data_IF_877372904276
#
_entry.id   IF_877372904276
#
_cell.length_a   1.000
_cell.length_b   1.000
_cell.length_c   1.000
_cell.angle_alpha   90.00
_cell.angle_beta   90.00
_cell.angle_gamma   90.00
#
_symmetry.space_group_name_H-M   'P 1'
#
loop_
_entity.id
_entity.type
_entity.pdbx_description
1 polymer ?
#
# COMPACT_ATOMS: atom_id res chain seq x y z
N UNK A 1 -16.95 -4.43 -29.59
CA UNK A 1 -16.79 -3.52 -30.48
C UNK A 1 -16.01 -3.84 -31.65
N UNK A 2 -16.69 -4.32 -33.00
CA UNK A 2 -16.12 -4.84 -34.29
C UNK A 2 -14.83 -3.83 -34.73
N UNK A 3 -14.06 -4.44 -34.93
CA UNK A 3 -12.62 -3.46 -35.23
C UNK A 3 -12.51 -2.30 -36.39
N UNK A 4 -13.76 -2.43 -37.10
CA UNK A 4 -14.12 -1.58 -38.30
C UNK A 4 -14.63 -0.61 -37.70
N UNK A 5 -15.60 -0.40 -36.84
CA UNK A 5 -16.57 0.17 -35.86
C UNK A 5 -15.46 1.38 -35.00
N UNK A 6 -14.53 0.74 -34.40
CA UNK A 6 -13.36 1.74 -33.66
C UNK A 6 -12.79 2.48 -34.68
N UNK A 7 -11.88 1.76 -36.11
CA UNK A 7 -11.48 2.82 -37.14
C UNK A 7 -12.21 3.94 -37.22
N UNK A 8 -13.67 4.05 -37.69
CA UNK A 8 -14.42 5.04 -37.87
C UNK A 8 -14.91 6.15 -36.86
N UNK A 9 -14.86 5.66 -35.93
CA UNK A 9 -15.03 6.57 -34.60
C UNK A 9 -13.38 7.30 -34.44
N UNK A 10 -12.58 6.66 -34.37
CA UNK A 10 -11.09 7.43 -34.47
C UNK A 10 -11.20 8.17 -35.42
N UNK A 11 -11.15 7.45 -36.70
CA UNK A 11 -11.18 8.52 -37.94
C UNK A 11 -11.85 9.96 -37.98
N UNK A 12 -13.25 9.89 -37.16
CA UNK A 12 -14.36 10.49 -37.23
C UNK A 12 -13.90 11.84 -36.08
N UNK A 13 -13.39 11.42 -34.88
CA UNK A 13 -12.45 12.22 -34.15
C UNK A 13 -11.32 12.75 -34.46
N UNK A 14 -10.55 12.12 -35.16
CA UNK A 14 -9.28 13.11 -35.55
C UNK A 14 -9.81 13.88 -36.89
N UNK A 15 -10.19 13.50 -37.32
CA UNK A 15 -11.22 14.81 -38.44
C UNK A 15 -11.31 15.79 -37.60
N UNK A 16 -11.98 16.11 -36.93
CA UNK A 16 -12.77 17.28 -35.99
C UNK A 16 -11.47 18.04 -35.38
N UNK A 17 -10.36 17.00 -34.83
CA UNK A 17 -9.24 18.26 -34.28
C UNK A 17 -8.06 18.14 -35.03
N UNK A 18 -7.94 17.55 -36.48
CA UNK A 18 -6.55 17.89 -37.74
C UNK A 18 -7.46 18.30 -38.98
N UNK A 19 -7.20 19.21 -39.36
CA UNK A 19 -7.39 20.28 -40.14
C UNK A 19 -6.74 19.25 -41.46
N UNK A 20 -5.96 18.67 -41.64
CA UNK A 20 -5.33 17.95 -42.70
C UNK A 20 -5.87 16.37 -42.71
N UNK A 21 -6.59 15.89 -43.70
CA UNK A 21 -7.59 15.22 -43.69
C UNK A 21 -6.54 13.55 -43.81
N UNK A 22 -5.34 13.90 -44.44
CA UNK A 22 -4.46 13.03 -44.44
C UNK A 22 -3.87 12.91 -43.30
N UNK A 23 -3.48 13.79 -42.71
CA UNK A 23 -2.51 13.59 -41.80
C UNK A 23 -3.62 12.88 -40.75
N UNK A 24 -4.92 13.21 -40.62
CA UNK A 24 -6.24 12.61 -39.34
C UNK A 24 -6.03 10.73 -39.65
N UNK A 25 -6.37 10.65 -41.18
CA UNK A 25 -6.16 9.08 -41.56
C UNK A 25 -5.27 8.68 -41.42
N UNK A 26 -3.41 9.29 -41.75
CA UNK A 26 -2.67 8.49 -41.38
C UNK A 26 -2.09 7.79 -39.69
N UNK A 27 -2.69 9.52 -39.05
CA UNK A 27 -2.97 9.26 -37.49
C UNK A 27 -3.39 8.60 -36.81
N UNK A 28 -4.78 8.45 -37.38
CA UNK A 28 -5.85 7.34 -36.92
C UNK A 28 -5.14 5.83 -37.44
N UNK A 29 -4.68 5.80 -38.59
CA UNK A 29 -4.12 3.87 -39.18
C UNK A 29 -3.41 3.68 -37.99
N UNK A 30 -2.47 4.85 -37.55
CA UNK A 30 -0.80 4.33 -36.76
C UNK A 30 -1.36 3.91 -35.50
N UNK A 31 -2.70 5.25 -35.20
CA UNK A 31 -2.79 4.84 -33.71
C UNK A 31 -3.66 3.27 -33.57
N UNK A 32 -4.59 3.09 -34.58
CA UNK A 32 -5.01 1.63 -34.78
C UNK A 32 -4.00 0.42 -34.70
N UNK A 33 -2.90 0.65 -35.41
CA UNK A 33 -1.78 -0.54 -35.40
C UNK A 33 -1.41 -0.44 -34.04
N UNK A 34 -0.99 0.97 -33.77
CA UNK A 34 -0.18 0.32 -32.42
C UNK A 34 -1.25 0.07 -31.08
N UNK A 35 -2.93 0.27 -30.97
CA UNK A 35 -3.62 -0.42 -30.32
C UNK A 35 -3.63 -1.76 -30.58
N UNK A 36 -3.78 -2.28 -31.73
CA UNK A 36 -4.12 -3.56 -32.25
C UNK A 36 -3.13 -4.75 -32.11
N UNK A 37 -1.76 -3.89 -32.73
CA UNK A 37 -0.63 -4.64 -32.34
C UNK A 37 0.43 -4.43 -31.61
N UNK A 38 0.65 -3.84 -30.54
CA UNK A 38 1.35 -3.31 -29.99
C UNK A 38 1.55 -3.22 -28.44
N UNK A 39 -0.17 -2.30 -28.12
CA UNK A 39 -0.36 -1.95 -26.93
C UNK A 39 -1.62 -2.73 -26.56
N UNK A 40 -1.57 -4.06 -25.45
CA UNK A 40 -1.59 -4.91 -25.01
C UNK A 40 -3.10 -4.25 -24.38
N UNK A 41 -4.13 -3.77 -24.93
CA UNK A 41 -5.11 -3.40 -24.84
C UNK A 41 -6.34 -4.61 -25.02
N UNK A 42 -6.05 -5.79 -25.30
CA UNK A 42 -7.04 -6.57 -25.86
C UNK A 42 -7.07 -7.40 -24.30
N UNK A 43 -8.41 -7.53 -24.01
CA UNK A 43 -8.34 -8.21 -22.84
C UNK A 43 -9.26 -9.46 -23.78
N UNK A 44 -9.40 -10.80 -23.45
CA UNK A 44 -10.27 -11.52 -23.67
C UNK A 44 -11.03 -12.11 -22.95
N UNK A 45 -12.26 -11.59 -21.83
CA UNK A 45 -12.86 -11.83 -20.86
C UNK A 45 -13.54 -13.20 -21.10
N UNK A 46 -14.10 -13.29 -22.21
CA UNK A 46 -14.74 -14.75 -22.13
C UNK A 46 -13.91 -15.12 -23.72
N UNK A 47 -14.08 -16.70 -24.20
CA UNK A 47 -13.92 -17.31 -25.57
C UNK A 47 -14.95 -16.77 -26.26
N UNK A 48 -13.88 -16.06 -27.59
CA UNK A 48 -14.62 -15.48 -28.73
C UNK A 48 -15.28 -13.99 -28.48
N UNK A 49 -14.74 -13.07 -27.69
CA UNK A 49 -14.23 -12.03 -27.03
C UNK A 49 -13.12 -11.10 -26.90
N UNK A 50 -13.33 -9.51 -27.43
CA UNK A 50 -12.63 -9.10 -27.73
C UNK A 50 -12.89 -7.36 -26.56
N UNK A 51 -12.21 -7.51 -25.17
CA UNK A 51 -12.37 -6.40 -24.24
C UNK A 51 -11.49 -5.35 -24.70
N UNK A 52 -11.55 -4.26 -24.29
CA UNK A 52 -10.78 -3.08 -24.19
C UNK A 52 -10.02 -2.75 -22.78
N UNK A 53 -9.10 -3.17 -22.57
CA UNK A 53 -9.08 -2.14 -21.01
C UNK A 53 -8.53 -0.76 -20.96
N UNK A 54 -9.56 -0.08 -21.10
CA UNK A 54 -9.92 1.27 -20.80
C UNK A 54 -9.14 2.18 -19.41
N UNK A 55 -9.19 1.22 -19.15
CA UNK A 55 -8.54 1.48 -17.91
C UNK A 55 -7.17 2.30 -17.86
N UNK A 56 -6.18 1.33 -18.23
CA UNK A 56 -4.46 1.05 -18.34
C UNK A 56 -4.07 2.68 -19.24
N UNK A 57 -5.05 2.87 -20.30
CA UNK A 57 -5.45 3.96 -21.43
C UNK A 57 -5.81 5.45 -20.35
N UNK A 58 -6.82 5.16 -19.58
CA UNK A 58 -7.25 6.46 -18.77
C UNK A 58 -5.95 6.71 -17.95
N UNK A 59 -5.38 5.84 -17.49
CA UNK A 59 -4.52 5.98 -16.28
C UNK A 59 -3.35 6.38 -16.54
N UNK A 60 -2.77 6.31 -18.13
CA UNK A 60 -1.98 6.92 -18.58
C UNK A 60 -1.37 8.10 -18.91
N UNK A 61 -3.13 8.90 -19.87
CA UNK A 61 -3.60 9.66 -20.11
C UNK A 61 -3.49 10.43 -18.90
N UNK A 62 -4.30 10.29 -17.82
CA UNK A 62 -3.92 10.80 -16.60
C UNK A 62 -2.77 11.26 -15.89
N UNK A 63 -1.87 10.38 -16.17
CA UNK A 63 -0.43 10.35 -15.30
C UNK A 63 0.06 11.52 -16.27
N UNK A 64 0.00 11.51 -17.82
CA UNK A 64 0.69 12.47 -18.71
C UNK A 64 0.17 13.98 -18.67
N UNK A 65 -1.70 14.03 -18.13
CA UNK A 65 -1.77 15.57 -17.77
C UNK A 65 -1.35 15.80 -16.31
N UNK A 66 -1.17 15.13 -15.12
CA UNK A 66 -0.39 15.44 -14.13
C UNK A 66 0.79 15.49 -14.27
N UNK A 67 1.63 15.30 -14.97
CA UNK A 67 3.31 16.21 -15.44
C UNK A 67 3.02 17.24 -16.72
N UNK A 68 2.12 17.17 -17.03
CA UNK A 68 2.08 18.16 -18.06
C UNK A 68 2.10 19.81 -17.94
N UNK A 69 2.37 20.95 -18.10
CA UNK A 69 2.43 22.26 -17.49
C UNK A 69 3.29 22.81 -16.86
N UNK A 70 3.81 23.68 -15.90
CA UNK A 70 4.46 23.81 -15.30
C UNK A 70 4.95 23.40 -14.64
N UNK A 71 6.77 22.94 -14.03
CA UNK A 71 7.12 22.20 -13.30
C UNK A 71 7.15 22.41 -11.68
N UNK A 72 6.17 23.78 -11.43
CA UNK A 72 6.01 24.08 -9.97
C UNK A 72 4.55 23.04 -9.63
N UNK A 73 4.23 23.17 -10.33
CA UNK A 73 2.50 22.70 -10.28
C UNK A 73 2.49 21.03 -10.38
N UNK A 74 3.62 20.58 -10.96
CA UNK A 74 3.67 19.03 -10.97
C UNK A 74 3.99 18.00 -9.72
N UNK A 75 4.83 18.80 -8.91
CA UNK A 75 4.64 17.75 -7.22
C UNK A 75 3.61 18.06 -6.28
N UNK A 76 2.95 19.61 -6.19
CA UNK A 76 1.69 19.76 -5.80
C UNK A 76 0.70 18.71 -5.79
N UNK A 77 0.42 18.56 -7.28
CA UNK A 77 -0.54 17.61 -7.75
C UNK A 77 -0.09 16.22 -7.21
N UNK A 78 0.92 15.24 -7.64
CA UNK A 78 1.53 14.37 -7.05
C UNK A 78 1.46 13.81 -5.76
N UNK A 79 1.73 14.83 -4.52
CA UNK A 79 1.06 15.14 -3.61
C UNK A 79 -0.67 15.06 -3.02
N UNK A 80 -1.14 15.47 -3.27
CA UNK A 80 -2.47 15.89 -3.76
C UNK A 80 -3.12 14.35 -3.67
N UNK A 81 -2.36 13.25 -4.96
CA UNK A 81 -2.95 12.17 -5.15
C UNK A 81 -2.07 10.94 -4.73
N UNK A 82 -1.26 11.13 -3.84
CA UNK A 82 -0.43 10.33 -3.27
C UNK A 82 -1.26 9.11 -1.69
N UNK A 83 -2.32 9.90 -1.27
CA UNK A 83 -2.88 9.33 -0.55
C UNK A 83 -3.94 8.24 -1.09
N UNK A 84 -4.29 8.66 -2.21
CA UNK A 84 -5.75 7.91 -2.61
C UNK A 84 -5.22 6.56 -3.31
N UNK A 85 -5.74 5.21 -2.80
CA UNK A 85 -5.04 4.20 -3.51
C UNK A 85 -6.01 4.01 -4.88
N UNK A 86 -7.22 4.64 -5.06
CA UNK A 86 -7.86 4.14 -6.63
C UNK A 86 -6.62 5.47 -7.26
N UNK A 87 -5.49 6.12 -7.05
CA UNK A 87 -4.72 6.71 -8.14
C UNK A 87 -3.44 5.94 -8.10
N UNK A 88 -3.01 5.26 -7.19
CA UNK A 88 -1.73 4.50 -7.33
C UNK A 88 -1.38 4.40 -8.64
N UNK A 89 -1.80 3.78 -9.25
CA UNK A 89 -1.09 3.31 -10.97
C UNK A 89 -0.89 4.48 -11.67
N UNK A 90 -1.70 5.69 -11.79
CA UNK A 90 -1.60 6.49 -12.26
C UNK A 90 -0.66 7.30 -11.74
N UNK A 91 -0.72 7.48 -10.06
CA UNK A 91 0.58 8.11 -9.47
C UNK A 91 1.73 7.18 -9.99
N UNK A 92 2.06 6.11 -9.81
CA UNK A 92 3.39 5.63 -10.27
C UNK A 92 3.89 5.85 -11.82
N UNK A 93 2.52 5.70 -12.71
CA UNK A 93 3.38 6.17 -14.17
C UNK A 93 3.83 7.74 -14.40
N UNK A 94 2.98 8.63 -13.51
CA UNK A 94 3.77 10.32 -13.39
C UNK A 94 4.33 10.28 -13.10
N UNK A 95 5.03 9.32 -11.62
CA UNK A 95 6.45 9.19 -11.61
C UNK A 95 7.82 8.95 -12.27
N UNK A 96 7.06 7.66 -12.92
CA UNK A 96 8.05 7.11 -14.26
C UNK A 96 7.82 8.10 -14.99
N UNK A 97 7.22 9.01 -15.54
CA UNK A 97 7.54 10.67 -16.51
C UNK A 97 8.51 10.78 -15.96
N UNK A 98 8.23 11.51 -14.37
CA UNK A 98 8.95 12.66 -13.48
C UNK A 98 10.29 11.72 -13.96
N UNK A 99 10.77 10.84 -13.78
CA UNK A 99 11.76 10.01 -13.85
C UNK A 99 12.59 10.00 -14.94
N UNK A 100 11.64 10.38 -16.38
CA UNK A 100 12.34 10.13 -17.66
C UNK A 100 12.20 11.38 -17.99
N UNK A 101 11.79 12.37 -17.64
CA UNK A 101 11.31 13.71 -18.40
C UNK A 101 11.99 14.95 -17.89
N UNK A 102 11.44 14.86 -16.35
CA UNK A 102 11.73 16.05 -15.63
C UNK A 102 13.01 15.41 -14.39
N UNK A 103 14.58 15.47 -15.07
CA UNK A 103 15.05 14.99 -13.70
C UNK A 103 15.24 15.65 -12.84
N UNK A 104 15.14 17.20 -13.31
CA UNK A 104 15.65 17.90 -12.13
C UNK A 104 14.54 17.73 -10.85
N UNK A 105 13.47 17.25 -11.63
CA UNK A 105 12.00 17.07 -10.17
C UNK A 105 12.55 15.60 -9.37
N UNK A 106 13.28 14.42 -9.45
CA UNK A 106 13.48 13.55 -9.12
C UNK A 106 13.40 13.95 -7.80
N UNK A 107 14.70 14.41 -7.14
CA UNK A 107 14.65 14.81 -5.59
C UNK A 107 13.69 15.23 -4.98
N UNK A 108 12.47 16.21 -5.80
CA UNK A 108 11.08 16.71 -5.32
C UNK A 108 10.44 16.09 -5.00
N UNK A 109 10.06 15.11 -5.85
CA UNK A 109 9.19 13.98 -6.03
C UNK A 109 9.71 12.68 -4.62
N UNK A 110 11.02 12.28 -4.68
CA UNK A 110 11.51 11.41 -3.83
C UNK A 110 10.92 12.61 -2.10
N UNK A 111 11.53 13.58 -2.16
CA UNK A 111 10.70 14.22 -0.92
C UNK A 111 9.77 14.57 -0.53
N UNK A 112 8.73 14.78 -1.84
CA UNK A 112 7.36 15.02 -1.32
C UNK A 112 6.75 13.17 -0.71
N UNK A 113 7.26 12.01 -0.70
CA UNK A 113 6.83 10.99 -0.46
C UNK A 113 6.30 11.32 1.22
N UNK A 114 7.97 11.78 1.95
CA UNK A 114 7.97 12.21 3.00
C UNK A 114 7.13 13.14 3.66
N UNK A 115 6.64 14.10 2.54
CA UNK A 115 5.61 15.40 2.89
C UNK A 115 4.36 14.81 3.31
N UNK A 116 4.13 13.99 2.34
CA UNK A 116 2.89 13.07 2.32
C UNK A 116 2.11 12.41 3.79
N UNK A 117 3.68 11.34 4.17
CA UNK A 117 3.62 10.77 4.84
C UNK A 117 3.37 11.71 6.72
N UNK A 118 3.48 12.60 6.91
CA UNK A 118 3.84 14.01 7.68
C UNK A 118 2.53 14.64 7.54
N UNK A 119 1.23 14.43 6.36
CA UNK A 119 0.20 15.78 6.40
C UNK A 119 -0.24 15.72 7.70
N UNK A 120 -0.93 14.58 7.97
CA UNK A 120 -1.91 14.25 9.06
C UNK A 120 -1.90 12.90 9.77
N UNK A 121 -2.47 12.57 10.82
CA UNK A 121 -2.27 11.70 11.86
C UNK A 121 -2.72 10.03 11.41
N UNK A 122 -3.41 10.38 10.30
CA UNK A 122 -4.39 8.89 9.15
C UNK A 122 -2.44 8.85 8.04
N UNK A 123 -2.65 9.53 7.37
CA UNK A 123 -1.40 9.68 6.69
C UNK A 123 0.01 8.94 7.36
N UNK A 124 0.18 9.45 8.80
CA UNK A 124 1.22 8.96 9.86
C UNK A 124 1.17 7.55 10.20
N UNK A 125 0.32 7.32 9.99
CA UNK A 125 -0.62 5.75 10.65
C UNK A 125 -0.43 4.89 9.29
N UNK A 126 -1.09 5.18 8.44
CA UNK A 126 -0.72 4.76 7.06
C UNK A 126 0.22 4.66 5.86
N UNK A 127 1.44 5.62 6.28
CA UNK A 127 2.57 6.04 5.46
C UNK A 127 2.41 5.68 3.76
N UNK A 128 1.02 6.34 3.05
CA UNK A 128 0.89 6.37 1.68
C UNK A 128 2.17 6.24 0.72
N UNK A 129 2.87 7.26 1.58
CA UNK A 129 4.62 7.63 0.91
C UNK A 129 5.21 7.05 0.80
N UNK A 130 5.57 6.04 2.08
CA UNK A 130 6.28 5.08 1.98
C UNK A 130 6.05 3.57 1.63
N UNK A 131 4.71 3.26 1.26
CA UNK A 131 4.07 2.78 0.33
C UNK A 131 4.12 2.58 -1.01
N UNK A 132 3.94 3.87 -1.59
CA UNK A 132 4.77 4.20 -3.01
C UNK A 132 5.69 4.20 -3.12
N UNK A 133 6.92 4.61 -2.31
CA UNK A 133 8.47 4.36 -2.32
C UNK A 133 9.09 2.82 -2.33
N UNK A 134 8.04 2.12 -1.92
CA UNK A 134 8.11 0.53 -1.75
C UNK A 134 7.53 -0.14 -3.26
N UNK A 135 6.51 0.75 -3.73
CA UNK A 135 6.02 0.25 -4.93
C UNK A 135 7.48 0.84 -6.18
N UNK A 136 7.68 2.04 -5.75
CA UNK A 136 8.49 2.87 -7.09
C UNK A 136 10.10 1.69 -7.35
N UNK A 137 10.47 1.23 -5.98
CA UNK A 137 11.38 0.24 -6.02
C UNK A 137 11.08 -1.17 -6.38
N UNK A 138 9.45 -1.70 -6.37
CA UNK A 138 9.49 -3.31 -6.84
C UNK A 138 9.48 -2.72 -8.64
N UNK A 139 8.79 -1.86 -9.65
CA UNK A 139 8.93 -1.16 -10.52
C UNK A 139 10.59 -0.93 -11.31
N UNK A 140 11.09 -1.16 -10.03
CA UNK A 140 12.78 -0.81 -10.37
C UNK A 140 12.37 0.52 -11.23
N UNK A 141 11.89 1.63 -10.88
CA UNK A 141 12.07 3.27 -11.50
C UNK A 141 13.66 3.62 -11.13
N UNK A 142 14.02 3.34 -10.32
CA UNK A 142 15.38 4.16 -9.69
C UNK A 142 16.70 3.83 -10.20
N UNK A 143 16.17 2.22 -10.73
CA UNK A 143 17.26 1.32 -10.84
C UNK A 143 18.76 1.43 -11.02
N UNK A 144 18.94 3.43 -12.32
CA UNK A 144 19.69 3.68 -12.80
C UNK A 144 20.69 4.71 -11.98
N UNK A 145 20.01 5.16 -10.92
CA UNK A 145 19.91 5.99 -10.21
C UNK A 145 19.87 5.99 -8.77
N UNK A 146 21.26 5.38 -8.22
CA UNK A 146 21.65 4.36 -7.17
C UNK A 146 21.38 5.62 -5.42
N UNK A 147 21.52 7.09 -5.82
CA UNK A 147 21.02 8.26 -4.64
C UNK A 147 19.83 7.94 -4.35
N UNK A 148 18.98 7.69 -5.59
CA UNK A 148 17.24 7.68 -5.34
C UNK A 148 17.08 6.59 -5.12
N UNK A 149 17.50 5.76 -5.35
CA UNK A 149 17.26 4.18 -4.84
C UNK A 149 17.29 3.91 -3.27
N UNK A 150 18.60 4.70 -3.36
CA UNK A 150 18.57 4.56 -1.72
C UNK A 150 18.01 5.49 -0.39
N UNK A 151 17.59 6.67 -1.20
CA UNK A 151 16.44 7.31 -0.62
C UNK A 151 14.95 6.42 -0.41
N UNK A 152 14.52 5.99 -1.36
CA UNK A 152 13.77 5.54 -2.07
C UNK A 152 13.56 3.99 -0.60
N UNK A 153 14.69 3.35 -0.50
CA UNK A 153 14.93 2.06 0.76
C UNK A 153 14.88 2.81 1.88
N UNK A 154 15.13 4.02 2.41
CA UNK A 154 15.50 4.34 3.44
C UNK A 154 13.71 4.72 3.82
N UNK A 155 13.33 5.30 2.85
CA UNK A 155 11.31 5.72 3.49
C UNK A 155 10.98 4.66 3.32
N UNK A 156 10.95 3.45 2.30
CA UNK A 156 10.19 2.36 2.17
C UNK A 156 10.56 1.70 3.45
N UNK A 157 11.41 1.31 3.91
CA UNK A 157 12.53 0.91 5.04
C UNK A 157 11.21 1.03 6.20
N UNK A 158 10.67 2.10 6.83
CA UNK A 158 9.71 3.24 7.55
C UNK A 158 8.17 1.84 7.92
N UNK A 159 8.18 1.09 6.71
CA UNK A 159 7.04 0.37 6.75
C UNK A 159 7.62 -1.21 7.58
N UNK A 160 8.72 -1.44 8.00
CA UNK A 160 9.02 -1.92 8.93
C UNK A 160 8.46 -2.18 10.28
N UNK A 161 8.35 -0.97 11.07
CA UNK A 161 8.19 -0.45 12.00
C UNK A 161 5.85 -0.31 11.72
N UNK A 162 5.77 -0.18 11.05
CA UNK A 162 4.45 0.41 10.61
C UNK A 162 3.56 -1.26 9.87
N UNK A 163 2.55 -0.95 10.65
CA UNK A 163 1.32 -2.08 9.98
C UNK A 163 1.53 -2.17 8.66
N UNK A 164 1.71 -2.87 7.36
CA UNK A 164 1.63 -2.96 6.22
C UNK A 164 0.57 -3.93 6.20
N UNK A 165 -0.09 -4.26 5.03
CA UNK A 165 -1.15 -4.69 4.46
C UNK A 165 -0.47 -5.74 3.93
N UNK A 166 0.49 -5.56 3.58
CA UNK A 166 0.83 -7.37 2.95
C UNK A 166 2.78 -7.35 4.24
N UNK A 167 3.13 -7.57 4.82
CA UNK A 167 4.16 -7.42 5.23
C UNK A 167 5.49 -8.69 4.72
N UNK A 168 5.09 -9.18 3.59
CA UNK A 168 5.47 -10.29 2.85
C UNK A 168 6.08 -9.50 1.44
N UNK A 169 5.28 -8.77 0.83
CA UNK A 169 5.55 -7.78 -0.31
C UNK A 169 6.31 -6.68 0.70
N UNK A 170 6.51 -6.24 1.27
CA UNK A 170 7.67 -5.33 2.17
C UNK A 170 8.79 -5.99 2.24
N UNK A 171 8.94 -7.25 2.85
CA UNK A 171 10.01 -8.31 3.05
C UNK A 171 10.59 -8.29 1.73
N UNK A 172 9.90 -8.88 0.61
CA UNK A 172 10.65 -9.15 -0.48
C UNK A 172 10.98 -8.28 -1.52
N UNK A 173 10.56 -6.63 -1.67
CA UNK A 173 10.56 -5.70 -2.58
C UNK A 173 11.97 -5.05 -1.83
N UNK A 174 11.95 -5.52 -0.55
CA UNK A 174 13.29 -4.66 0.59
C UNK A 174 14.67 -5.17 0.05
N UNK A 175 14.29 -6.55 0.75
CA UNK A 175 15.16 -7.44 0.26
C UNK A 175 15.97 -6.93 -1.13
N UNK A 176 15.36 -7.54 -2.59
CA UNK A 176 15.39 -7.19 -3.82
C UNK A 176 15.99 -5.66 -4.06
N UNK A 177 15.72 -4.85 -3.28
CA UNK A 177 16.45 -3.61 -3.16
C UNK A 177 18.02 -3.33 -3.04
N UNK A 178 18.03 -3.97 -2.01
CA UNK A 178 19.02 -3.96 -0.83
C UNK A 178 20.14 -4.74 -1.57
N UNK A 179 19.93 -6.02 -1.94
CA UNK A 179 21.17 -7.30 -3.07
C UNK A 179 21.61 -6.16 -3.59
N UNK A 180 21.24 -4.65 -4.52
CA UNK A 180 22.29 -3.76 -5.31
C UNK A 180 22.82 -2.82 -5.08
N UNK A 181 22.51 -2.74 -3.72
CA UNK A 181 23.14 -1.79 -2.62
C UNK A 181 24.20 -1.83 -1.53
N UNK A 182 24.90 -1.58 -1.17
CA UNK A 182 25.37 -2.17 0.23
C UNK A 182 24.92 -0.56 1.25
N UNK A 183 24.91 0.10 0.79
CA UNK A 183 24.36 1.54 1.49
C UNK A 183 22.80 1.10 1.82
N UNK A 184 21.93 0.43 1.01
CA UNK A 184 20.58 -0.14 1.04
C UNK A 184 20.31 -1.19 2.03
N UNK A 185 21.16 -2.19 2.19
CA UNK A 185 21.51 -3.01 3.27
C UNK A 185 21.91 -2.47 4.76
N UNK A 186 22.94 -1.78 4.75
CA UNK A 186 23.40 -0.83 6.47
C UNK A 186 21.77 -0.03 6.72
N UNK A 187 21.18 0.61 5.77
CA UNK A 187 19.22 1.18 5.95
C UNK A 187 18.31 0.13 6.78
N UNK A 188 18.41 -0.89 6.27
CA UNK A 188 17.30 -1.64 6.49
C UNK A 188 17.92 -2.51 7.60
N UNK A 189 19.01 -2.93 7.91
CA UNK A 189 19.69 -3.35 9.16
C UNK A 189 19.62 -2.46 10.37
N UNK A 190 19.12 -1.26 10.27
CA UNK A 190 19.15 -0.16 11.11
C UNK A 190 17.78 -0.33 11.35
N UNK A 191 17.36 0.13 10.47
CA UNK A 191 15.47 -0.20 10.62
C UNK A 191 14.86 -1.41 11.32
N UNK A 192 15.48 -2.99 10.80
CA UNK A 192 15.14 -3.82 11.68
C UNK A 192 15.46 -4.20 12.86
N UNK A 193 16.32 -3.07 13.33
CA UNK A 193 17.04 -3.07 14.44
C UNK A 193 16.27 -2.50 15.11
N UNK A 194 16.04 -1.18 14.89
CA UNK A 194 15.17 0.01 15.49
C UNK A 194 13.58 -0.69 15.83
N UNK A 195 13.01 -1.83 14.73
CA UNK A 195 11.63 -2.40 14.60
C UNK A 195 11.77 -3.18 15.91
N UNK A 196 12.96 -4.36 16.18
CA UNK A 196 12.65 -4.99 16.79
C UNK A 196 13.15 -4.32 18.48
N UNK A 197 13.83 -3.59 18.25
CA UNK A 197 13.94 -3.06 19.35
C UNK A 197 12.88 -2.02 20.11
N UNK A 198 11.98 -1.90 19.23
CA UNK A 198 10.27 -1.10 19.91
C UNK A 198 9.01 -2.07 20.32
N UNK A 199 8.44 -1.63 21.04
CA UNK A 199 7.13 -2.28 21.54
C UNK A 199 5.88 -2.43 20.55
N UNK A 200 4.94 -3.11 20.71
CA UNK A 200 3.81 -3.10 20.69
C UNK A 200 3.43 -3.54 19.17
N UNK A 201 2.62 -2.97 18.50
CA UNK A 201 2.21 -3.36 16.79
C UNK A 201 3.81 -3.26 16.39
N UNK A 202 4.74 -2.57 16.42
CA UNK A 202 5.47 -2.12 15.61
C UNK A 202 6.75 -3.10 15.94
N UNK A 203 6.55 -3.96 16.88
CA UNK A 203 7.67 -5.48 17.59
C UNK A 203 7.19 -6.68 16.54
N UNK A 204 5.85 -6.48 16.47
CA UNK A 204 5.02 -7.28 15.67
C UNK A 204 5.61 -7.36 14.27
N UNK A 205 5.54 -6.69 14.01
CA UNK A 205 5.49 -6.15 12.37
C UNK A 205 7.06 -6.12 12.02
N UNK A 206 7.87 -5.93 12.67
CA UNK A 206 9.30 -6.01 12.36
C UNK A 206 9.88 -7.81 12.70
N UNK A 207 9.03 -8.30 13.46
CA UNK A 207 9.21 -9.55 13.75
C UNK A 207 8.49 -10.48 12.37
N UNK A 208 7.46 -10.14 11.73
CA UNK A 208 7.05 -10.51 10.60
C UNK A 208 8.45 -10.31 9.40
N UNK A 209 8.39 -9.55 9.40
CA UNK A 209 9.55 -8.88 8.29
C UNK A 209 11.03 -9.82 8.72
N UNK A 210 11.65 -9.98 9.94
CA UNK A 210 13.10 -10.34 9.91
C UNK A 210 12.38 -12.14 9.68
N UNK A 211 11.43 -12.53 10.12
CA UNK A 211 10.79 -13.80 9.88
C UNK A 211 11.12 -14.48 8.55
N UNK A 212 10.45 -13.70 7.84
CA UNK A 212 10.43 -13.62 6.58
C UNK A 212 11.63 -13.82 5.95
N UNK A 213 12.96 -12.65 6.17
CA UNK A 213 14.26 -12.43 5.81
C UNK A 213 15.34 -13.36 6.59
N UNK A 214 15.27 -14.00 7.44
CA UNK A 214 15.76 -15.06 8.21
C UNK A 214 15.88 -16.21 7.38
N UNK A 215 14.89 -16.44 6.47
CA UNK A 215 15.11 -17.40 5.15
C UNK A 215 15.84 -17.36 4.28
N UNK A 216 16.18 -16.06 3.88
CA UNK A 216 17.49 -15.51 2.35
C UNK A 216 18.27 -15.96 3.06
N UNK A 217 19.51 -16.68 1.55
CA UNK A 217 20.43 -16.71 1.76
C UNK A 217 21.64 -15.58 1.87
N UNK A 218 22.39 -16.02 2.14
CA UNK A 218 23.36 -15.16 2.63
C UNK A 218 23.51 -14.02 4.15
N UNK A 219 24.43 -13.33 4.27
CA UNK A 219 24.79 -12.33 5.17
C UNK A 219 23.19 -11.84 5.91
N UNK A 220 22.28 -11.19 5.26
CA UNK A 220 21.06 -10.69 5.63
C UNK A 220 20.22 -11.77 5.91
N UNK A 221 20.29 -13.23 5.75
CA UNK A 221 19.55 -14.16 6.54
C UNK A 221 19.86 -14.30 8.03
N UNK A 222 21.34 -14.49 7.82
CA UNK A 222 22.30 -15.04 9.38
C UNK A 222 21.83 -13.99 10.02
N UNK A 223 22.18 -12.75 9.64
CA UNK A 223 22.21 -11.22 10.51
C UNK A 223 20.24 -11.10 10.91
N UNK A 224 19.61 -11.81 10.25
CA UNK A 224 18.02 -11.17 10.83
C UNK A 224 17.94 -12.13 11.68
N UNK A 225 18.59 -13.68 11.62
CA UNK A 225 17.97 -14.89 12.22
C UNK A 225 18.57 -14.35 13.64
N UNK A 226 19.61 -13.84 13.85
CA UNK A 226 20.40 -13.47 15.31
C UNK A 226 19.56 -12.36 15.34
N UNK A 227 19.09 -11.13 14.96
CA UNK A 227 18.34 -10.52 15.79
C UNK A 227 17.03 -11.04 15.99
N UNK A 228 16.43 -12.07 15.37
CA UNK A 228 14.58 -12.04 16.25
C UNK A 228 15.53 -13.17 16.94
N UNK A 229 15.95 -14.30 17.18
CA UNK A 229 16.88 -14.94 18.29
C UNK A 229 17.07 -14.17 19.99
N UNK A 230 17.64 -12.76 19.08
CA UNK A 230 18.30 -11.83 20.52
C UNK A 230 17.21 -10.87 20.80
N UNK A 231 16.29 -10.64 20.10
CA UNK A 231 14.45 -10.14 20.52
C UNK A 231 13.63 -11.28 20.94
N UNK A 232 13.74 -12.74 20.56
CA UNK A 232 12.86 -13.25 21.48
C UNK A 232 13.44 -13.65 22.93
N UNK A 233 14.76 -12.97 22.85
CA UNK A 233 15.15 -13.24 24.55
C UNK A 233 15.04 -12.37 25.43
N UNK A 234 14.73 -11.23 24.50
CA UNK A 234 14.76 -10.12 25.12
C UNK A 234 12.97 -9.80 25.85
N UNK A 235 11.87 -10.58 24.71
CA UNK A 235 10.53 -10.64 25.03
C UNK A 235 10.29 -10.76 26.65
N UNK A 236 8.84 -9.82 26.86
CA UNK A 236 8.31 -10.28 28.08
C UNK A 236 7.15 -11.15 27.76
N UNK A 237 6.81 -12.05 28.69
CA UNK A 237 5.65 -12.64 28.46
C UNK A 237 4.34 -12.46 27.85
N UNK A 238 4.39 -11.49 27.37
CA UNK A 238 2.72 -10.68 27.16
C UNK A 238 3.63 -10.82 25.51
N UNK A 239 4.35 -10.18 25.31
CA UNK A 239 5.05 -10.13 23.70
C UNK A 239 5.24 -11.89 23.01
N UNK A 240 5.80 -12.26 23.96
CA UNK A 240 6.04 -13.67 23.42
C UNK A 240 4.82 -14.59 23.37
N UNK A 241 3.38 -14.24 24.14
CA UNK A 241 2.38 -15.08 23.95
C UNK A 241 1.83 -14.18 22.29
N UNK A 242 1.94 -12.87 22.41
CA UNK A 242 1.45 -12.36 21.03
C UNK A 242 2.57 -12.95 19.74
N UNK A 243 3.81 -13.30 19.83
CA UNK A 243 4.61 -14.05 18.36
C UNK A 243 4.33 -15.56 18.43
N UNK A 244 3.94 -15.78 19.62
CA UNK A 244 3.55 -17.67 19.43
C UNK A 244 2.38 -17.90 18.22
N UNK A 245 1.03 -16.80 19.02
CA UNK A 245 0.34 -16.99 17.73
C UNK A 245 0.81 -16.32 16.50
N UNK A 246 1.48 -15.20 15.93
CA UNK A 246 1.96 -15.31 14.68
C UNK A 246 2.58 -16.71 14.33
N UNK A 247 3.06 -17.52 14.73
CA UNK A 247 4.32 -18.41 14.64
C UNK A 247 3.29 -20.11 14.46
N UNK A 248 1.63 -19.78 15.16
CA UNK A 248 0.81 -20.95 14.56
C UNK A 248 0.04 -20.14 13.63
N UNK A 249 0.03 -19.29 13.38
CA UNK A 249 -0.66 -18.68 12.08
C UNK A 249 -0.13 -18.88 10.73
N UNK A 250 1.18 -18.83 11.04
CA UNK A 250 1.81 -18.48 9.85
C UNK A 250 2.75 -19.61 10.13
N UNK A 251 2.75 -20.83 9.46
CA UNK A 251 3.43 -22.17 10.01
C UNK A 251 4.68 -22.30 9.06
N UNK A 252 4.85 -21.72 8.13
CA UNK A 252 6.26 -20.94 7.56
C UNK A 252 7.14 -21.26 8.16
N UNK A 253 6.95 -19.71 9.22
CA UNK A 253 7.56 -19.03 10.09
C UNK A 253 7.87 -19.77 11.05
N UNK A 254 8.93 -20.50 11.12
CA UNK A 254 9.68 -20.74 12.59
C UNK A 254 10.32 -19.83 12.75
N UNK A 255 10.10 -19.55 14.14
CA UNK A 255 10.49 -18.38 15.29
C UNK A 255 11.57 -19.20 16.15
N UNK A 256 12.64 -19.43 16.62
CA UNK A 256 13.67 -19.77 16.91
C UNK A 256 13.48 -19.79 18.84
N UNK A 257 13.11 -20.26 19.58
CA UNK A 257 12.85 -20.36 21.10
C UNK A 257 11.30 -20.00 21.65
N UNK A 258 10.58 -20.01 20.48
CA UNK A 258 9.25 -20.13 20.23
C UNK A 258 8.61 -21.65 19.97
N UNK A 259 8.55 -22.31 21.05
CA UNK A 259 7.76 -23.49 21.03
C UNK A 259 6.01 -23.61 20.34
N UNK A 260 5.86 -24.42 19.95
CA UNK A 260 4.37 -24.64 19.28
C UNK A 260 3.45 -24.28 20.52
N UNK A 261 2.23 -23.74 20.05
CA UNK A 261 1.67 -23.91 20.98
C UNK A 261 0.71 -23.88 20.62
N UNK A 262 -1.12 -24.66 20.76
CA UNK A 262 -2.20 -24.44 20.89
C UNK A 262 -3.48 -23.47 21.08
N UNK A 263 -3.55 -22.91 20.76
CA UNK A 263 -4.76 -21.60 21.45
C UNK A 263 -5.67 -21.83 21.56
N UNK A 264 -6.22 -21.79 22.97
CA UNK A 264 -7.30 -22.15 23.59
C UNK A 264 -8.31 -20.69 23.48
N UNK A 265 -9.61 -20.95 22.88
CA UNK A 265 -10.17 -19.82 22.85
C UNK A 265 -11.10 -20.18 24.51
N UNK A 266 -10.77 -18.48 24.57
CA UNK A 266 -11.68 -18.68 25.73
C UNK A 266 -12.29 -17.30 25.96
N UNK A 267 -13.19 -16.87 24.72
CA UNK A 267 -13.96 -15.83 24.42
C UNK A 267 -14.33 -15.10 23.29
N UNK A 268 -15.55 -14.03 23.08
CA UNK A 268 -14.70 -13.30 21.74
C UNK A 268 -15.63 -11.87 22.26
N UNK A 269 -15.08 -10.89 21.42
CA UNK A 269 -15.71 -9.55 20.91
C UNK A 269 -16.01 -9.80 20.11
N UNK A 270 -16.87 -8.13 19.35
CA UNK A 270 -16.73 -8.22 18.28
C UNK A 270 -15.53 -6.85 17.42
N UNK A 271 -15.60 -6.84 16.49
CA UNK A 271 -14.29 -5.83 16.28
C UNK A 271 -14.62 -4.38 16.84
N UNK A 272 -16.37 -3.95 16.70
CA UNK A 272 -16.53 -3.10 16.67
C UNK A 272 -16.83 -2.70 18.22
N UNK A 273 -15.99 -3.25 19.25
CA UNK A 273 -15.56 -3.49 21.02
C UNK A 273 -14.09 -2.86 20.87
N UNK A 274 -13.77 -1.95 19.79
CA UNK A 274 -12.02 -1.84 19.78
C UNK A 274 -12.49 -0.58 18.94
N UNK A 275 -13.58 0.20 18.50
CA UNK A 275 -13.71 1.34 17.99
C UNK A 275 -14.63 2.08 18.52
N UNK A 276 -13.91 3.34 19.65
CA UNK A 276 -14.59 4.25 19.97
C UNK A 276 -15.46 5.44 19.36
N UNK A 277 -16.42 5.02 18.53
CA UNK A 277 -17.10 6.20 18.16
C UNK A 277 -18.31 7.22 18.36
N UNK A 278 -18.18 8.14 18.59
CA UNK A 278 -19.50 8.87 19.09
C UNK A 278 -20.88 8.79 18.06
N UNK A 279 -22.09 8.11 18.35
CA UNK A 279 -22.60 7.60 17.99
C UNK A 279 -23.92 8.12 17.64
N UNK A 280 -23.43 9.95 16.96
CA UNK A 280 -24.37 10.78 16.83
C UNK A 280 -24.77 10.77 15.27
N UNK A 281 -24.06 10.12 14.05
CA UNK A 281 -24.10 9.98 12.86
C UNK A 281 -25.45 8.48 12.64
N UNK A 282 -25.98 7.99 11.80
CA UNK A 282 -26.48 7.84 11.82
C UNK A 282 -25.87 6.20 10.55
N UNK A 283 -24.97 6.88 9.67
CA UNK A 283 -23.56 6.60 9.12
C UNK A 283 -23.03 5.86 9.79
N UNK A 284 -22.17 6.60 10.92
CA UNK A 284 -21.22 5.78 11.89
C UNK A 284 -21.91 4.72 12.69
N UNK A 285 -23.38 4.99 12.83
CA UNK A 285 -24.04 3.88 13.47
C UNK A 285 -24.28 2.36 12.92
N UNK A 286 -24.20 2.81 11.33
CA UNK A 286 -24.00 1.52 11.07
C UNK A 286 -23.14 0.96 10.53
N UNK A 287 -21.79 1.43 10.39
CA UNK A 287 -20.54 1.77 10.55
C UNK A 287 -20.24 -0.07 11.32
N UNK A 288 -20.21 1.16 12.39
CA UNK A 288 -20.23 0.33 13.80
C UNK A 288 -21.15 -0.82 14.41
N UNK A 289 -22.27 -0.62 13.79
CA UNK A 289 -23.53 -2.24 13.52
C UNK A 289 -22.47 -3.29 12.24
N UNK A 290 -22.00 -3.00 11.46
CA UNK A 290 -21.26 -3.99 10.34
C UNK A 290 -20.21 -4.87 11.36
N UNK A 291 -18.94 -3.92 11.86
CA UNK A 291 -18.53 -4.61 12.81
C UNK A 291 -18.39 -5.34 13.91
N UNK A 292 -20.02 -5.07 14.79
CA UNK A 292 -20.20 -5.81 15.26
C UNK A 292 -20.66 -7.67 15.11
N UNK A 293 -20.50 -7.99 13.52
CA UNK A 293 -20.69 -8.99 12.79
C UNK A 293 -19.15 -9.81 13.02
N UNK A 294 -17.96 -8.74 13.00
CA UNK A 294 -16.76 -9.53 12.55
C UNK A 294 -16.46 -9.44 14.27
N UNK A 295 -16.26 -11.04 14.20
CA UNK A 295 -15.47 -11.69 15.51
C UNK A 295 -13.94 -11.26 15.73
N UNK A 296 -13.63 -11.35 17.17
CA UNK A 296 -12.69 -10.88 17.39
C UNK A 296 -12.47 -12.20 18.69
N UNK A 297 -11.71 -13.12 18.40
CA UNK A 297 -11.37 -14.05 19.44
C UNK A 297 -10.54 -14.31 20.43
N UNK A 298 -10.49 -14.33 21.43
CA UNK A 298 -9.90 -14.01 22.78
C UNK A 298 -8.96 -15.43 22.74
N UNK A 299 -7.42 -15.56 22.45
CA UNK A 299 -7.02 -16.83 22.65
C UNK A 299 -6.42 -16.56 24.41
N UNK A 300 -6.42 -17.62 24.63
CA UNK A 300 -5.32 -17.85 26.16
C UNK A 300 -3.64 -18.30 25.24
N UNK A 301 -3.12 -17.92 25.54
CA UNK A 301 -1.30 -18.28 25.78
C UNK A 301 -0.54 -17.92 26.25
N UNK A 302 -0.26 -19.02 27.11
CA UNK A 302 0.15 -18.89 28.76
C UNK A 302 0.08 -18.17 29.62
N UNK A 303 -1.83 -17.51 29.50
CA UNK A 303 -1.90 -17.20 30.28
C UNK A 303 -2.31 -15.46 29.97
N UNK A 304 -1.98 -15.00 28.86
CA UNK A 304 -2.52 -13.86 28.50
C UNK A 304 -3.29 -14.02 27.14
N UNK A 305 -3.88 -13.10 27.35
CA UNK A 305 -5.27 -12.59 25.86
C UNK A 305 -4.79 -12.20 25.33
N UNK A 306 -5.11 -13.00 23.77
CA UNK A 306 -4.11 -12.45 22.84
C UNK A 306 -5.71 -12.30 22.12
N UNK A 307 -5.50 -11.21 21.12
CA UNK A 307 -7.06 -10.77 20.28
C UNK A 307 -6.67 -11.38 19.07
N UNK A 308 -7.46 -12.24 18.48
CA UNK A 308 -7.34 -12.76 17.15
C UNK A 308 -8.40 -12.21 16.19
N UNK A 309 -8.20 -11.78 15.13
CA UNK A 309 -9.52 -11.63 13.99
C UNK A 309 -9.15 -12.96 12.83
N UNK A 310 -10.17 -13.52 12.70
CA UNK A 310 -9.55 -14.20 11.61
C UNK A 310 -9.82 -13.86 9.52
N UNK A 311 -8.61 -14.28 8.97
CA UNK A 311 -8.12 -13.40 8.01
C UNK A 311 -8.88 -13.51 6.76
N UNK A 312 -10.01 -14.42 6.94
CA UNK A 312 -10.67 -14.99 5.64
C UNK A 312 -11.91 -13.89 5.20
N UNK A 313 -12.52 -13.15 6.10
CA UNK A 313 -13.55 -12.57 6.30
C UNK A 313 -13.34 -11.07 5.74
N UNK A 314 -13.54 -10.96 4.09
CA UNK A 314 -13.63 -10.17 3.37
C UNK A 314 -14.41 -9.02 3.95
N UNK A 315 -13.47 -7.56 4.29
CA UNK A 315 -14.42 -6.50 4.66
C UNK A 315 -15.17 -5.77 3.56
N UNK A 316 -16.13 -6.29 3.52
CA UNK A 316 -17.18 -4.97 2.53
C UNK A 316 -17.51 -3.94 3.46
N UNK A 317 -16.62 -2.90 3.56
CA UNK A 317 -16.83 -1.86 3.98
C UNK A 317 -18.03 -0.73 3.52
N UNK A 318 -19.50 -0.56 4.35
CA UNK A 318 -20.01 0.46 3.96
C UNK A 318 -19.70 1.93 3.75
N UNK A 319 -20.40 2.02 1.96
CA UNK A 319 -19.72 3.22 1.69
C UNK A 319 -20.64 4.43 2.61
N UNK A 320 -19.30 5.45 3.30
CA UNK A 320 -19.74 6.56 3.68
C UNK A 320 -19.55 7.91 2.60
N UNK A 321 -20.96 8.35 2.92
CA UNK A 321 -21.12 9.78 2.09
C UNK A 321 -21.02 11.31 2.16
N UNK A 322 -20.98 11.12 3.33
CA UNK A 322 -20.76 12.08 4.25
C UNK A 322 -19.28 12.50 4.60
N UNK A 323 -18.24 13.58 4.26
CA UNK A 323 -16.99 13.65 4.63
C UNK A 323 -17.00 13.92 6.52
N UNK A 324 -17.99 14.46 6.97
CA UNK A 324 -17.99 13.97 8.22
C UNK A 324 -17.99 12.95 8.96
N UNK A 325 -18.96 12.39 8.49
CA UNK A 325 -18.76 10.91 8.47
C UNK A 325 -17.25 9.52 8.58
N UNK A 326 -16.85 10.12 7.74
CA UNK A 326 -15.77 9.66 6.94
C UNK A 326 -14.45 10.13 8.07
N UNK A 327 -14.29 11.48 8.23
CA UNK A 327 -13.52 12.39 9.22
C UNK A 327 -13.31 11.48 10.98
N UNK A 328 -14.82 11.18 11.50
CA UNK A 328 -15.10 10.46 12.79
C UNK A 328 -14.48 9.20 12.46
N UNK A 329 -15.28 8.14 11.21
CA UNK A 329 -14.23 7.25 11.30
C UNK A 329 -13.03 6.93 11.03
N UNK A 330 -12.23 7.83 10.35
CA UNK A 330 -11.04 7.56 10.15
C UNK A 330 -10.09 8.00 11.44
N UNK A 331 -10.52 8.64 12.15
CA UNK A 331 -10.37 9.27 13.55
C UNK A 331 -10.62 7.97 14.90
N UNK A 332 -11.64 7.57 15.00
CA UNK A 332 -11.70 6.09 15.73
C UNK A 332 -11.32 5.28 15.36
N UNK A 333 -10.80 5.07 14.01
CA UNK A 333 -10.12 3.85 13.78
C UNK A 333 -8.62 3.92 13.88
N UNK A 334 -8.09 5.40 13.64
CA UNK A 334 -6.57 5.96 14.39
C UNK A 334 -6.45 5.56 15.65
N UNK A 335 -7.42 6.00 16.44
CA UNK A 335 -7.51 6.28 17.97
C UNK A 335 -7.43 4.48 18.54
N UNK A 336 -8.45 3.65 17.87
CA UNK A 336 -8.13 2.24 18.16
C UNK A 336 -7.07 1.61 17.56
N UNK A 337 -6.32 1.32 16.77
CA UNK A 337 -4.80 1.38 16.34
C UNK A 337 -3.82 1.66 17.08
N UNK A 338 -3.96 3.09 17.76
CA UNK A 338 -2.43 3.53 18.43
C UNK A 338 -3.31 3.06 19.98
N UNK A 339 -4.51 2.63 20.36
CA UNK A 339 -4.56 1.88 22.03
C UNK A 339 -4.46 0.33 21.73
N UNK A 340 -3.44 -0.15 20.36
CA UNK A 340 -3.26 -1.64 20.43
C UNK A 340 -2.06 -1.63 21.07
N UNK A 341 -2.16 -2.38 22.14
CA UNK A 341 -0.52 -3.20 22.89
C UNK A 341 -0.23 -4.14 21.81
N UNK A 342 0.63 -4.85 22.24
CA UNK A 342 1.47 -6.29 21.84
C UNK A 342 0.65 -7.22 21.37
N UNK A 343 -0.53 -7.55 22.37
CA UNK A 343 -1.74 -8.95 22.41
C UNK A 343 -2.68 -8.40 21.81
N UNK A 344 -3.13 -6.92 21.00
CA UNK A 344 -3.86 -6.83 20.21
C UNK A 344 -3.66 -6.11 18.44
N UNK A 345 -1.90 -6.64 18.63
CA UNK A 345 -1.46 -6.58 17.02
C UNK A 345 -2.23 -6.68 15.78
N UNK A 346 -3.06 -8.07 15.66
CA UNK A 346 -3.84 -8.63 15.02
C UNK A 346 -4.81 -7.45 14.20
N UNK A 347 -5.29 -7.35 15.84
CA UNK A 347 -6.71 -6.01 15.53
C UNK A 347 -6.01 -4.64 14.88
N UNK A 348 -4.91 -4.65 15.22
CA UNK A 348 -4.40 -3.42 14.57
C UNK A 348 -4.07 -3.35 12.92
N UNK A 349 -3.32 -4.37 12.64
CA UNK A 349 -3.17 -5.05 11.41
C UNK A 349 -4.72 -4.56 10.42
N UNK A 350 -5.86 -5.48 10.86
CA UNK A 350 -6.97 -5.54 10.34
C UNK A 350 -7.51 -3.89 10.43
N UNK A 351 -7.49 -3.31 11.63
CA UNK A 351 -8.26 -1.77 11.40
C UNK A 351 -6.91 -1.28 10.50
N UNK A 352 -5.95 -1.02 10.73
CA UNK A 352 -4.92 -0.07 9.97
C UNK A 352 -5.50 -0.85 7.67
N UNK A 353 -5.87 -2.16 7.33
CA UNK A 353 -6.54 -2.17 6.43
C UNK A 353 -8.11 -1.88 5.79
N UNK A 354 -8.67 -1.69 7.19
CA UNK A 354 -9.74 -1.11 6.99
C UNK A 354 -9.77 0.61 6.88
N UNK A 355 -9.01 1.43 7.30
CA UNK A 355 -8.35 2.73 7.30
C UNK A 355 -8.44 2.76 5.82
N UNK A 356 -7.43 1.91 4.95
CA UNK A 356 -7.65 1.98 4.03
C UNK A 356 -8.54 1.89 3.09
N UNK A 357 -9.30 1.61 3.29
CA UNK A 357 -10.63 1.14 2.67
C UNK A 357 -11.54 2.27 2.97
N UNK A 358 -11.26 3.09 3.97
CA UNK A 358 -12.41 4.33 4.38
C UNK A 358 -12.28 5.62 3.65
N UNK A 359 -10.66 5.61 3.56
CA UNK A 359 -10.09 6.87 2.88
C UNK A 359 -10.77 6.87 1.37
N UNK A 360 -10.76 8.16 1.20
CA UNK A 360 -11.63 8.71 -0.30
C UNK A 360 -11.54 8.09 -1.58
N UNK A 361 -12.32 7.27 -1.76
CA UNK A 361 -11.73 6.90 -3.38
C UNK A 361 -11.66 7.53 -4.30
N UNK A 362 -12.41 8.83 -4.15
CA UNK A 362 -12.37 9.98 -5.11
C UNK A 362 -11.37 10.52 -4.59
N UNK A 363 -10.01 11.04 -5.38
CA UNK A 363 -9.14 12.28 -5.53
C UNK A 363 -10.03 13.35 -5.85
N UNK A 364 -9.71 14.77 -5.09
CA UNK A 364 -9.89 15.84 -5.37
C UNK A 364 -9.62 15.59 -7.41
N UNK A 365 -10.73 16.60 -7.92
CA UNK A 365 -10.08 16.85 -9.14
C UNK A 365 -8.98 17.57 -9.65
N UNK A 366 -8.08 17.05 -10.16
CA UNK A 366 -6.39 18.02 -10.41
C UNK A 366 -7.30 19.16 -11.26
N UNK A 367 -7.26 19.84 -11.02
CA UNK A 367 -7.17 21.50 -11.73
C UNK A 367 -6.73 21.39 -12.91
N UNK A 368 -6.52 20.36 -13.96
CA UNK A 368 -5.76 20.51 -15.13
C UNK A 368 -6.66 21.87 -15.80
N UNK A 369 -6.21 22.66 -16.05
CA UNK A 369 -6.34 24.24 -16.71
C UNK A 369 -5.91 24.00 -18.23
N UNK A 370 -6.74 23.21 -18.89
CA UNK A 370 -6.49 23.77 -20.35
C UNK A 370 -6.31 21.99 -21.39
N UNK A 371 -6.82 20.93 -21.04
CA UNK A 371 -6.92 19.98 -21.40
C UNK A 371 -8.37 19.09 -21.64
N UNK A 372 -9.23 19.88 -22.70
CA UNK A 372 -10.41 19.15 -23.15
C UNK A 372 -9.92 19.21 -24.94
#
# INVERSE_FOLDING_TARGET
MLKNELENRLQERLKDEIDDPKKASSLAAKLIEAVTDRLVLLVAPELDYIGFEVRSLQEYSAARALISGPDADIIPRLEALAQHPSWRNTWLLAAAGVFALHPHLRSDLVNALRTVDALDRTTMTLLPGAQLALSLLDEDLARQHPRHQNLLVQHAAELITQSAASPITVANVLVQAASRHDQANAHLERAAKNAVSSRGVRLMNGFQILARWAKTPGQLGSASQQLLEAAVRRMNPEERAAARLFSVEKPWVRIPGLAAYRPVRIGHKSLADFIDLDRKSPEASRFITYFRRQDVYQLDIDGFTVHYVEPNNPFDVPLLEHDDAVRQVEQAIVNAIEAQQETGWHVAVILTGLLEQVLPREAPQPRVLGII
#
